data_IF_383093716934
#
_entry.id   IF_383093716934
#
_cell.length_a   1.000
_cell.length_b   1.000
_cell.length_c   1.000
_cell.angle_alpha   90.00
_cell.angle_beta   90.00
_cell.angle_gamma   90.00
#
_symmetry.space_group_name_H-M   'P 1'
#
loop_
_entity.id
_entity.type
_entity.pdbx_description
1 polymer ?
#
# COMPACT_ATOMS: atom_id res chain seq x y z
N UNK A 1 9.20 15.85 9.87
CA UNK A 1 7.81 15.62 10.71
C UNK A 1 7.19 16.57 11.87
N UNK A 2 6.52 16.95 11.90
CA UNK A 2 6.20 17.63 12.96
C UNK A 2 5.80 16.71 14.39
N UNK A 3 6.01 16.88 15.71
CA UNK A 3 5.91 16.37 16.55
C UNK A 3 4.48 16.53 16.86
N UNK A 4 3.51 15.77 17.02
CA UNK A 4 2.29 15.18 17.55
C UNK A 4 1.82 14.90 18.72
N UNK A 5 1.38 15.00 19.73
CA UNK A 5 1.21 13.95 21.03
C UNK A 5 -0.23 13.73 20.90
N UNK A 6 -1.02 12.09 20.51
CA UNK A 6 -2.21 11.59 20.41
C UNK A 6 -2.04 10.56 21.57
N UNK A 7 -3.43 10.55 22.12
CA UNK A 7 -3.84 8.74 22.67
C UNK A 7 -4.07 7.86 21.50
N UNK A 8 -3.28 6.51 21.33
CA UNK A 8 -3.66 5.84 21.02
C UNK A 8 -3.78 4.23 21.38
N UNK A 9 -5.18 3.45 21.09
CA UNK A 9 -4.98 2.32 21.65
C UNK A 9 -4.20 1.46 20.96
N UNK A 10 -3.01 0.87 22.24
CA UNK A 10 -2.18 -0.18 22.23
C UNK A 10 -2.13 -1.60 21.88
N UNK A 11 -3.72 -2.09 21.46
CA UNK A 11 -4.34 -2.99 20.97
C UNK A 11 -4.13 -2.50 19.47
N UNK A 12 -4.65 -1.92 19.25
CA UNK A 12 -4.93 -1.37 17.65
C UNK A 12 -3.97 -0.91 17.12
N UNK A 13 -2.71 -0.70 17.99
CA UNK A 13 -1.56 -0.25 17.58
C UNK A 13 -0.45 -1.59 17.06
N UNK A 14 -0.78 -2.20 18.46
CA UNK A 14 0.08 -3.46 18.05
C UNK A 14 -0.44 -4.70 17.08
N UNK A 15 -1.99 -4.50 16.95
CA UNK A 15 -2.23 -5.47 15.69
C UNK A 15 -1.84 -4.52 14.17
N UNK A 16 -2.03 -3.44 14.04
CA UNK A 16 -1.39 -2.76 12.79
C UNK A 16 0.33 -3.20 12.83
N UNK A 17 0.73 -2.74 13.93
CA UNK A 17 2.07 -3.35 13.82
C UNK A 17 2.31 -5.00 13.02
N UNK A 18 1.72 -5.77 13.55
CA UNK A 18 2.07 -7.21 12.69
C UNK A 18 1.82 -7.07 11.50
N UNK A 19 0.41 -6.43 11.23
CA UNK A 19 0.19 -6.47 9.95
C UNK A 19 1.16 -5.78 8.90
N UNK A 20 1.62 -4.60 9.49
CA UNK A 20 2.64 -4.19 8.31
C UNK A 20 3.85 -4.29 8.70
N UNK A 21 3.66 -5.29 9.45
CA UNK A 21 6.12 -5.88 9.73
C UNK A 21 6.21 -4.69 10.67
N UNK A 22 6.03 -4.03 11.39
CA UNK A 22 6.56 -2.47 11.47
C UNK A 22 7.15 -3.35 13.50
N UNK A 23 8.48 -2.64 13.51
CA UNK A 23 8.88 -2.64 14.97
C UNK A 23 8.64 -1.17 15.97
N UNK A 24 8.25 0.05 15.49
CA UNK A 24 8.27 0.85 16.00
C UNK A 24 6.57 1.81 15.80
N UNK A 25 6.63 2.21 17.16
CA UNK A 25 4.84 3.09 17.40
C UNK A 25 5.19 3.80 16.33
N UNK A 26 5.99 4.92 15.82
CA UNK A 26 6.02 6.14 14.82
C UNK A 26 6.08 5.38 13.05
N UNK A 27 6.68 4.17 13.55
CA UNK A 27 6.65 3.61 11.74
C UNK A 27 5.61 2.98 11.84
N UNK A 28 4.81 1.97 12.24
CA UNK A 28 3.35 1.54 12.43
C UNK A 28 2.56 2.69 12.10
N UNK A 29 2.36 4.29 12.73
CA UNK A 29 1.34 5.09 12.89
C UNK A 29 1.69 6.06 11.36
N UNK A 30 3.00 5.83 10.88
CA UNK A 30 3.08 6.77 9.56
C UNK A 30 3.04 6.13 8.57
N UNK A 31 3.33 4.12 8.77
CA UNK A 31 3.09 3.41 7.56
C UNK A 31 1.73 3.34 7.13
N UNK A 32 0.67 3.08 8.77
CA UNK A 32 -0.92 2.97 8.30
C UNK A 32 -1.09 4.28 7.67
N UNK A 33 -1.10 5.40 8.41
CA UNK A 33 -1.48 7.00 7.37
C UNK A 33 -0.84 6.62 5.70
N UNK A 34 0.16 6.19 5.56
CA UNK A 34 0.49 6.74 4.43
C UNK A 34 -0.64 5.51 3.26
N UNK A 35 -0.72 4.44 4.08
CA UNK A 35 -1.62 3.26 3.34
C UNK A 35 -3.12 3.25 2.96
N UNK A 36 -3.34 4.14 4.33
CA UNK A 36 -4.78 4.95 3.95
C UNK A 36 -4.97 6.02 2.86
N UNK A 37 -3.82 7.10 2.84
CA UNK A 37 -3.60 8.48 2.48
C UNK A 37 -4.17 7.83 0.77
N UNK A 38 -3.34 6.98 0.39
CA UNK A 38 -3.02 6.30 -0.69
C UNK A 38 -3.91 5.40 -1.39
N UNK A 39 -4.96 5.40 -0.32
CA UNK A 39 -5.98 4.13 -1.06
C UNK A 39 -6.90 4.71 -2.12
N UNK A 40 -7.24 5.77 -2.56
CA UNK A 40 -7.96 6.18 -3.21
C UNK A 40 -6.74 6.17 -4.70
N UNK A 41 -5.91 6.53 -4.85
CA UNK A 41 -4.78 6.50 -6.07
C UNK A 41 -4.67 4.99 -5.83
N UNK A 42 -4.49 4.29 -5.32
CA UNK A 42 -4.88 2.69 -5.35
C UNK A 42 -5.91 1.72 -6.39
N UNK A 43 -6.83 2.79 -5.80
CA UNK A 43 -8.28 2.34 -6.43
C UNK A 43 -8.09 2.95 -7.89
N UNK A 44 -7.74 4.11 -8.13
CA UNK A 44 -7.77 4.37 -9.45
C UNK A 44 -7.03 3.69 -10.44
N UNK A 45 -6.15 3.00 -9.81
CA UNK A 45 -4.61 2.28 -10.18
C UNK A 45 -5.28 0.54 -10.81
N UNK A 46 -5.71 0.34 -9.82
CA UNK A 46 -7.03 -0.85 -9.98
C UNK A 46 -7.92 -0.62 -11.00
N UNK A 47 -8.66 0.46 -10.90
CA UNK A 47 -9.86 0.66 -12.54
C UNK A 47 -9.07 1.25 -13.66
N UNK A 48 -7.83 1.54 -13.42
CA UNK A 48 -6.94 2.08 -14.78
C UNK A 48 -6.84 0.85 -15.44
N UNK A 49 -6.13 -0.59 -14.25
CA UNK A 49 -5.78 -2.36 -14.90
C UNK A 49 -7.08 -2.79 -15.83
N UNK A 50 -8.20 -2.14 -14.99
CA UNK A 50 -9.35 -2.93 -15.18
C UNK A 50 -10.09 -2.92 -16.61
N UNK A 51 -9.97 -1.53 -17.01
CA UNK A 51 -9.61 -0.90 -18.38
C UNK A 51 -8.49 -1.09 -19.88
N UNK A 52 -7.67 -1.82 -18.75
CA UNK A 52 -6.60 -1.99 -19.75
C UNK A 52 -6.39 -2.85 -20.84
N UNK A 53 -6.02 -2.82 -21.62
CA UNK A 53 -5.92 -3.95 -22.81
C UNK A 53 -5.43 -4.87 -22.36
N UNK A 54 -5.38 -6.35 -22.26
CA UNK A 54 -4.96 -7.24 -21.85
C UNK A 54 -3.89 -8.15 -22.80
N UNK A 55 -2.79 -7.04 -22.57
CA UNK A 55 -1.75 -7.94 -23.51
C UNK A 55 -0.38 -8.66 -22.44
N UNK A 56 -1.02 -9.06 -21.39
CA UNK A 56 -0.13 -9.74 -20.28
C UNK A 56 -0.32 -11.23 -20.32
N UNK A 57 -1.41 -11.76 -21.50
CA UNK A 57 -1.88 -13.01 -21.85
C UNK A 57 -0.64 -12.86 -22.95
N UNK A 58 -0.48 -12.09 -23.68
CA UNK A 58 0.34 -12.88 -24.93
C UNK A 58 1.24 -12.82 -25.40
N UNK A 59 1.88 -14.03 -25.57
CA UNK A 59 3.26 -14.73 -25.34
C UNK A 59 4.60 -14.48 -25.85
N UNK A 60 4.17 -13.53 -27.31
CA UNK A 60 5.06 -12.98 -27.79
C UNK A 60 4.79 -11.70 -27.42
N UNK A 61 4.41 -10.84 -26.94
CA UNK A 61 4.50 -9.70 -26.41
C UNK A 61 5.14 -9.76 -24.75
N UNK A 62 4.82 -10.61 -23.96
CA UNK A 62 5.81 -10.92 -22.92
C UNK A 62 7.39 -11.19 -23.38
N UNK A 63 7.02 -12.41 -24.20
CA UNK A 63 8.75 -12.49 -24.90
C UNK A 63 9.56 -11.53 -24.80
N UNK A 64 9.14 -10.38 -25.85
CA UNK A 64 9.86 -9.23 -26.19
C UNK A 64 10.61 -8.06 -24.83
N UNK A 65 8.57 -8.16 -23.44
CA UNK A 65 9.48 -7.35 -22.86
C UNK A 65 10.73 -8.10 -21.53
N UNK A 66 10.91 -9.21 -21.98
CA UNK A 66 11.97 -9.57 -20.75
C UNK A 66 13.49 -9.64 -21.68
N UNK A 67 13.48 -9.01 -23.08
CA UNK A 67 14.43 -8.67 -23.59
C UNK A 67 15.51 -7.68 -23.16
#
# INVERSE_FOLDING_TARGET
MARTVVDIDDDALAAAAVELGTTTKVDTVNRALSLVGSRSERLAVLEALRTADDDLGDAPVMADAWR
#
